data_IF_157492519168
#
_entry.id   IF_157492519168
#
_cell.length_a   1.000
_cell.length_b   1.000
_cell.length_c   1.000
_cell.angle_alpha   90.00
_cell.angle_beta   90.00
_cell.angle_gamma   90.00
#
_symmetry.space_group_name_H-M   'P 1'
#
loop_
_entity.id
_entity.type
_entity.pdbx_description
1 polymer ?
#
# COMPACT_ATOMS: atom_id res chain seq x y z
N UNK A 1 -3.36 -41.25 21.49
CA UNK A 1 -2.21 -40.42 21.22
C UNK A 1 -2.36 -39.99 19.83
N UNK A 2 -3.12 -38.39 19.81
CA UNK A 2 -3.36 -38.36 18.22
C UNK A 2 -1.59 -37.63 18.01
N UNK A 3 -1.75 -38.38 16.95
CA UNK A 3 -0.55 -38.27 15.88
C UNK A 3 -0.37 -36.66 15.77
N UNK A 4 0.73 -36.05 16.00
CA UNK A 4 1.37 -34.58 15.51
C UNK A 4 1.11 -34.63 14.38
N UNK A 5 0.54 -33.99 13.28
CA UNK A 5 0.46 -33.72 12.08
C UNK A 5 1.87 -32.94 11.43
N UNK A 6 2.46 -33.78 10.31
CA UNK A 6 3.77 -34.00 9.93
C UNK A 6 3.98 -32.30 9.81
N UNK A 7 5.41 -31.50 9.70
CA UNK A 7 5.64 -30.55 9.74
C UNK A 7 5.71 -29.55 8.73
N UNK A 8 5.65 -30.39 7.91
CA UNK A 8 5.40 -29.53 5.87
C UNK A 8 3.81 -29.09 6.36
N UNK A 9 2.80 -29.89 6.67
CA UNK A 9 1.82 -29.76 6.60
C UNK A 9 1.13 -28.10 7.54
N UNK A 10 1.97 -28.02 8.42
CA UNK A 10 2.21 -26.55 9.92
C UNK A 10 2.72 -25.53 8.85
N UNK A 11 3.79 -25.77 8.79
CA UNK A 11 4.42 -24.36 7.65
C UNK A 11 3.17 -24.40 6.47
N UNK A 12 3.04 -24.96 5.61
CA UNK A 12 2.18 -24.52 4.74
C UNK A 12 0.87 -23.53 4.92
N UNK A 13 0.40 -24.34 6.03
CA UNK A 13 -0.90 -23.96 7.04
C UNK A 13 -0.31 -21.69 7.49
N UNK A 14 0.82 -22.18 8.14
CA UNK A 14 1.41 -20.97 8.95
C UNK A 14 1.57 -19.59 7.43
N UNK A 15 2.29 -20.41 6.67
CA UNK A 15 2.44 -19.52 5.18
C UNK A 15 1.49 -19.03 4.62
N UNK A 16 0.68 -19.75 4.48
CA UNK A 16 -1.00 -19.43 4.17
C UNK A 16 -1.18 -18.21 4.69
N UNK A 17 -1.46 -19.04 6.49
CA UNK A 17 -2.35 -17.41 6.85
C UNK A 17 -1.34 -16.12 7.04
N UNK A 18 0.10 -16.39 6.80
CA UNK A 18 0.80 -15.31 6.85
C UNK A 18 0.92 -14.41 5.31
N UNK A 19 0.81 -15.10 4.24
CA UNK A 19 0.46 -14.44 3.06
C UNK A 19 -1.14 -13.63 3.00
N UNK A 20 -2.21 -14.45 3.48
CA UNK A 20 -3.53 -13.98 3.85
C UNK A 20 -3.25 -12.46 4.64
N UNK A 21 -2.37 -12.30 5.92
CA UNK A 21 -2.24 -10.79 6.58
C UNK A 21 -1.29 -10.14 5.62
N UNK A 22 -0.30 -10.95 4.88
CA UNK A 22 0.33 -9.59 4.28
C UNK A 22 -0.75 -8.86 3.36
N UNK A 23 -1.46 -10.00 2.58
CA UNK A 23 -2.25 -9.24 1.79
C UNK A 23 -3.60 -8.08 2.10
N UNK A 24 -3.85 -8.45 3.31
CA UNK A 24 -4.83 -7.95 4.06
C UNK A 24 -3.73 -6.44 4.63
N UNK A 25 -2.99 -6.72 5.10
CA UNK A 25 -2.20 -5.11 5.39
C UNK A 25 -1.91 -4.40 3.99
N UNK A 26 -1.49 -5.12 3.19
CA UNK A 26 -0.82 -4.24 1.81
C UNK A 26 -2.47 -3.44 1.33
N UNK A 27 -3.77 -4.17 1.30
CA UNK A 27 -5.17 -3.78 1.17
C UNK A 27 -5.17 -2.48 2.04
N UNK A 28 -5.12 -2.92 2.99
CA UNK A 28 -5.51 -1.70 4.24
C UNK A 28 -4.64 -0.80 4.19
N UNK A 29 -3.22 -0.79 3.44
CA UNK A 29 -2.57 0.57 3.66
C UNK A 29 -2.93 1.14 2.45
N UNK A 30 -3.08 0.35 1.38
CA UNK A 30 -3.51 1.09 -0.07
C UNK A 30 -4.95 1.90 -0.04
N UNK A 31 -5.33 0.86 0.85
CA UNK A 31 -6.94 2.58 1.11
C UNK A 31 -6.57 3.49 1.99
N UNK A 32 -5.65 3.45 3.08
CA UNK A 32 -5.35 4.24 3.72
C UNK A 32 -4.67 5.56 3.24
N UNK A 33 -3.44 4.74 2.66
CA UNK A 33 -2.37 5.94 1.80
C UNK A 33 -3.68 6.84 0.65
N UNK A 34 -4.33 5.65 -0.12
CA UNK A 34 -4.98 6.47 -1.50
C UNK A 34 -6.08 6.88 -0.82
N UNK A 35 -6.37 7.69 0.47
CA UNK A 35 -7.64 8.50 1.07
C UNK A 35 -7.06 9.46 1.67
N UNK A 36 -5.52 9.59 2.26
CA UNK A 36 -4.33 10.65 2.71
C UNK A 36 -4.03 11.39 1.47
N UNK A 37 -3.73 10.64 0.57
CA UNK A 37 -2.93 11.08 -0.62
C UNK A 37 -3.68 12.77 -0.92
N UNK A 38 -4.87 12.59 -1.19
CA UNK A 38 -5.79 13.69 -1.78
C UNK A 38 -5.59 15.07 -0.98
N UNK A 39 -5.73 15.10 0.82
CA UNK A 39 -5.34 16.20 1.59
C UNK A 39 -3.95 16.43 1.64
N UNK A 40 -3.08 15.51 1.62
CA UNK A 40 -1.87 15.64 1.62
C UNK A 40 -0.68 15.68 0.41
N UNK A 41 -1.53 16.01 -0.68
CA UNK A 41 -0.84 16.28 -2.26
C UNK A 41 0.34 16.93 -1.98
N UNK A 42 -0.02 18.52 -1.38
CA UNK A 42 1.09 19.21 -1.91
C UNK A 42 2.42 18.69 -0.66
N UNK A 43 2.03 18.29 0.62
CA UNK A 43 3.17 17.80 1.02
C UNK A 43 4.19 16.85 0.41
N UNK A 44 3.40 15.93 -0.36
CA UNK A 44 4.19 14.68 -0.26
C UNK A 44 4.92 15.28 -2.22
N UNK A 45 4.01 16.19 -2.69
CA UNK A 45 4.48 16.84 -3.51
C UNK A 45 6.03 17.78 -3.87
N UNK A 46 6.08 18.10 -2.38
CA UNK A 46 7.08 18.72 -1.85
C UNK A 46 8.34 18.10 -1.71
N UNK A 47 8.07 16.75 -0.71
CA UNK A 47 9.17 15.66 -0.27
C UNK A 47 9.18 15.18 -2.19
N UNK A 48 8.18 14.98 -2.82
CA UNK A 48 9.35 14.45 -4.16
C UNK A 48 10.31 15.46 -5.13
N UNK A 49 9.34 16.58 -4.86
CA UNK A 49 9.98 17.38 -6.16
C UNK A 49 10.94 18.51 -5.20
N UNK A 50 11.11 19.05 -4.36
CA UNK A 50 11.68 20.07 -3.93
C UNK A 50 12.51 19.94 -2.49
N UNK A 51 13.15 18.67 -2.31
CA UNK A 51 13.83 18.17 -0.94
C UNK A 51 13.31 18.37 -0.14
N UNK A 52 11.92 18.17 -0.15
CA UNK A 52 11.20 18.07 1.20
C UNK A 52 11.17 16.88 2.17
N UNK A 53 10.09 16.68 3.43
CA UNK A 53 10.23 15.18 3.94
C UNK A 53 10.40 13.91 3.73
N UNK A 54 11.53 13.27 3.30
CA UNK A 54 12.32 12.16 2.87
C UNK A 54 10.84 10.30 3.00
N UNK A 55 10.53 11.06 4.61
CA UNK A 55 9.55 10.24 5.37
C UNK A 55 8.20 10.13 4.73
N UNK A 56 7.48 10.47 3.93
CA UNK A 56 6.36 11.34 3.36
C UNK A 56 6.79 10.62 1.84
N UNK A 57 7.67 10.81 1.33
CA UNK A 57 7.76 10.55 -0.11
C UNK A 57 8.21 8.65 -0.43
N UNK A 58 9.07 8.42 1.18
CA UNK A 58 8.72 6.73 1.20
C UNK A 58 7.76 5.88 1.30
N UNK A 59 6.74 6.87 2.63
CA UNK A 59 5.52 6.58 3.08
C UNK A 59 4.45 6.20 1.51
N UNK A 60 4.85 6.80 0.58
CA UNK A 60 3.60 7.35 -0.95
C UNK A 60 4.13 6.33 -1.97
N UNK A 61 5.69 6.12 -1.89
CA UNK A 61 6.42 5.56 -2.42
C UNK A 61 5.82 4.09 -3.38
N UNK A 62 5.58 2.95 -2.02
CA UNK A 62 4.10 1.76 -2.88
C UNK A 62 3.59 2.39 -3.38
N UNK A 63 2.67 3.00 -2.94
CA UNK A 63 1.47 3.91 -3.90
C UNK A 63 1.33 3.71 -4.88
N UNK A 64 2.44 4.98 -5.26
CA UNK A 64 2.80 5.72 -6.81
C UNK A 64 3.45 4.43 -7.58
N UNK A 65 4.57 3.14 -7.03
CA UNK A 65 4.69 2.16 -7.88
C UNK A 65 3.47 1.83 -8.09
N UNK A 66 2.48 1.13 -6.93
CA UNK A 66 1.15 0.31 -7.74
C UNK A 66 0.34 1.41 -8.78
N UNK A 67 0.24 2.57 -8.16
CA UNK A 67 -0.39 3.24 -9.75
C UNK A 67 0.27 3.10 -10.85
N UNK A 68 1.32 2.96 -10.94
CA UNK A 68 2.05 2.72 -12.24
C UNK A 68 1.71 1.25 -12.94
N UNK A 69 1.52 0.46 -12.32
CA UNK A 69 1.65 -1.17 -12.27
C UNK A 69 0.35 -1.18 -13.03
N UNK A 70 -0.57 -0.78 -12.25
CA UNK A 70 -1.83 -1.19 -12.08
C UNK A 70 -2.81 0.22 -12.73
N UNK A 71 -2.97 0.63 -14.12
CA UNK A 71 -3.28 1.62 -14.70
C UNK A 71 -5.16 2.20 -14.02
N UNK A 72 -5.91 1.26 -13.72
CA UNK A 72 -7.40 1.72 -13.08
C UNK A 72 -7.35 2.53 -11.59
N UNK A 73 -5.97 1.83 -10.80
CA UNK A 73 -5.80 2.27 -9.89
C UNK A 73 -5.25 3.77 -9.79
N UNK A 74 -4.41 3.84 -10.71
CA UNK A 74 -3.35 4.92 -10.98
C UNK A 74 -4.76 5.79 -11.37
N UNK A 75 -5.26 6.01 -12.59
CA UNK A 75 -6.58 6.87 -12.53
C UNK A 75 -7.30 7.52 -11.82
N UNK A 76 -8.00 6.60 -10.64
CA UNK A 76 -8.93 6.52 -9.97
C UNK A 76 -7.88 7.84 -8.80
N UNK A 77 -6.61 7.37 -8.30
CA UNK A 77 -5.83 7.89 -7.32
C UNK A 77 -5.79 9.48 -8.01
N UNK A 78 -5.31 9.31 -9.26
CA UNK A 78 -5.42 10.79 -9.38
C UNK A 78 -6.64 11.72 -9.63
N UNK A 79 -7.54 11.23 -10.38
CA UNK A 79 -9.21 11.80 -10.46
C UNK A 79 -9.46 12.06 -8.81
N UNK A 80 -8.74 11.14 -7.85
CA UNK A 80 -9.42 11.88 -6.16
C UNK A 80 -8.31 13.09 -6.10
N UNK A 81 -7.40 12.59 -6.36
CA UNK A 81 -5.98 13.91 -6.12
C UNK A 81 -7.00 15.12 -6.72
N UNK A 82 -6.59 15.14 -8.28
CA UNK A 82 -7.93 16.18 -8.72
C UNK A 82 -8.84 17.21 -8.05
N UNK A 83 -9.84 15.91 -7.76
CA UNK A 83 -10.89 16.44 -6.48
C UNK A 83 -10.24 17.67 -5.47
N UNK A 84 -9.04 17.08 -4.93
CA UNK A 84 -9.02 17.95 -3.79
C UNK A 84 -8.09 18.83 -4.17
N UNK A 85 -7.38 19.60 -5.57
CA UNK A 85 -6.52 20.40 -5.41
C UNK A 85 -7.21 21.32 -6.51
N UNK A 86 -8.37 20.95 -7.29
CA UNK A 86 -8.71 21.79 -8.05
C UNK A 86 -10.67 22.09 -7.39
#
# INVERSE_FOLDING_TARGET
>A
MDELPPLSIRVKRYLKQLAVRVVLYLAAYVVIAGLTIGPMFWYWFEAVHVDGSIWIAKFYAPLLWLCDHVGWLGYLVNRYINWWIL
#
